data_IF_049813075002
#
_entry.id   IF_049813075002
#
_cell.length_a   1.000
_cell.length_b   1.000
_cell.length_c   1.000
_cell.angle_alpha   90.00
_cell.angle_beta   90.00
_cell.angle_gamma   90.00
#
_symmetry.space_group_name_H-M   'P 1'
#
loop_
_entity.id
_entity.type
_entity.pdbx_description
1 polymer ?
#
# COMPACT_ATOMS: atom_id res chain seq x y z
N UNK A 1 -27.97 -44.98 -43.03
CA UNK A 1 -27.90 -44.60 -41.16
C UNK A 1 -27.44 -43.45 -41.16
N UNK A 2 -28.30 -42.27 -41.42
CA UNK A 2 -28.05 -41.30 -40.41
C UNK A 2 -28.52 -40.62 -38.97
N UNK A 3 -27.49 -40.64 -38.00
CA UNK A 3 -27.98 -40.24 -36.66
C UNK A 3 -27.23 -39.22 -37.00
N UNK A 4 -28.04 -37.88 -36.20
CA UNK A 4 -28.02 -36.80 -36.18
C UNK A 4 -28.60 -36.57 -33.91
N UNK A 5 -27.04 -35.81 -33.87
CA UNK A 5 -27.09 -35.73 -32.65
C UNK A 5 -27.44 -33.85 -32.59
N UNK A 6 -28.80 -34.11 -31.64
CA UNK A 6 -28.81 -32.48 -31.52
C UNK A 6 -28.08 -31.91 -29.59
N UNK A 7 -27.18 -31.58 -29.86
CA UNK A 7 -26.75 -30.74 -28.61
C UNK A 7 -27.78 -29.79 -28.20
N UNK A 8 -27.99 -29.74 -27.15
CA UNK A 8 -28.66 -28.55 -26.10
C UNK A 8 -27.95 -27.23 -26.63
N UNK A 9 -28.18 -26.14 -26.92
CA UNK A 9 -27.56 -25.01 -26.90
C UNK A 9 -27.83 -24.16 -25.82
N UNK A 10 -28.98 -25.14 -24.74
CA UNK A 10 -30.00 -24.17 -24.06
C UNK A 10 -29.10 -23.70 -22.41
N UNK A 11 -28.16 -25.30 -22.31
CA UNK A 11 -27.53 -25.48 -21.55
C UNK A 11 -26.12 -24.38 -21.21
N UNK A 12 -25.53 -24.51 -22.06
CA UNK A 12 -24.38 -23.50 -22.19
C UNK A 12 -24.39 -21.89 -22.37
N UNK A 13 -25.29 -21.34 -22.44
CA UNK A 13 -25.91 -19.86 -22.36
C UNK A 13 -26.13 -19.92 -21.13
N UNK A 14 -27.04 -20.66 -20.28
CA UNK A 14 -27.35 -19.98 -18.76
C UNK A 14 -26.11 -20.47 -17.68
N UNK A 15 -24.92 -21.14 -18.16
CA UNK A 15 -23.93 -21.74 -17.54
C UNK A 15 -22.53 -20.36 -18.29
N UNK A 16 -22.58 -19.54 -19.33
CA UNK A 16 -22.45 -19.00 -19.60
C UNK A 16 -22.69 -16.91 -18.93
N UNK A 17 -23.88 -17.19 -18.82
CA UNK A 17 -24.74 -15.92 -17.98
C UNK A 17 -24.95 -16.27 -16.84
N UNK A 18 -24.68 -17.57 -16.08
CA UNK A 18 -24.16 -17.53 -14.49
C UNK A 18 -23.26 -17.53 -14.04
N UNK A 19 -22.05 -17.20 -15.20
CA UNK A 19 -20.94 -17.09 -14.88
C UNK A 19 -20.42 -15.56 -14.92
N UNK A 20 -20.75 -14.54 -15.77
CA UNK A 20 -20.42 -13.68 -15.88
C UNK A 20 -21.45 -12.44 -14.90
N UNK A 21 -22.46 -13.49 -13.89
CA UNK A 21 -23.28 -12.20 -13.27
C UNK A 21 -22.56 -12.77 -11.67
N UNK A 22 -21.55 -13.73 -11.52
CA UNK A 22 -20.90 -14.39 -10.36
C UNK A 22 -19.62 -13.14 -10.19
N UNK A 23 -19.24 -12.81 -11.70
CA UNK A 23 -17.79 -11.83 -11.71
C UNK A 23 -18.08 -10.34 -11.53
N UNK A 24 -19.68 -10.31 -11.61
CA UNK A 24 -19.89 -8.80 -10.71
C UNK A 24 -20.46 -8.70 -9.10
N UNK A 25 -20.10 -9.53 -8.95
CA UNK A 25 -20.05 -9.00 -7.24
C UNK A 25 -18.87 -8.45 -6.98
N UNK A 26 -18.74 -6.64 -6.39
CA UNK A 26 -18.24 -6.15 -5.98
C UNK A 26 -16.49 -6.62 -5.60
N UNK A 27 -15.43 -6.77 -6.70
CA UNK A 27 -14.37 -7.14 -6.22
C UNK A 27 -13.85 -6.03 -5.45
N UNK A 28 -13.43 -6.17 -4.01
CA UNK A 28 -13.04 -4.61 -3.46
C UNK A 28 -11.93 -4.18 -3.96
N UNK A 29 -11.73 -3.30 -4.54
CA UNK A 29 -10.38 -2.89 -5.01
C UNK A 29 -9.39 -2.93 -3.81
N UNK A 30 -8.45 -4.09 -4.38
CA UNK A 30 -7.67 -4.46 -3.81
C UNK A 30 -6.46 -3.63 -3.92
N UNK A 31 -6.03 -3.15 -2.37
CA UNK A 31 -4.84 -1.75 -2.39
C UNK A 31 -3.65 -2.41 -3.19
N UNK A 32 -3.63 -1.12 -3.90
CA UNK A 32 -1.56 -1.86 -4.86
C UNK A 32 -0.85 -1.57 -4.11
N UNK A 33 -0.15 -2.41 -3.35
CA UNK A 33 0.64 -2.36 -2.75
C UNK A 33 2.14 -2.22 -3.34
N UNK A 34 2.17 -2.97 -4.62
CA UNK A 34 3.23 -2.42 -5.12
C UNK A 34 3.64 -1.26 -5.61
N UNK A 35 2.35 -0.19 -5.65
CA UNK A 35 2.01 1.18 -6.05
C UNK A 35 3.07 2.13 -4.79
N UNK A 36 2.21 1.92 -3.68
CA UNK A 36 2.99 2.39 -2.55
C UNK A 36 4.52 1.64 -1.96
N UNK A 37 5.13 0.71 -2.47
CA UNK A 37 6.58 0.28 -2.29
C UNK A 37 6.91 0.76 -3.03
N UNK A 38 6.79 1.10 -4.32
CA UNK A 38 6.95 1.61 -5.33
C UNK A 38 7.76 3.44 -5.23
N UNK A 39 6.45 3.88 -4.90
CA UNK A 39 6.43 5.14 -4.30
C UNK A 39 7.28 5.37 -3.20
N UNK A 40 7.51 4.39 -2.45
CA UNK A 40 8.11 4.86 -1.02
C UNK A 40 9.59 5.15 -1.66
N UNK A 41 10.13 3.94 -2.57
CA UNK A 41 11.51 3.93 -2.37
C UNK A 41 11.80 5.11 -3.62
N UNK A 42 10.75 5.58 -4.56
CA UNK A 42 10.88 6.84 -5.18
C UNK A 42 11.50 8.15 -4.37
N UNK A 43 10.11 8.38 -3.78
CA UNK A 43 10.32 9.14 -2.90
C UNK A 43 11.66 9.46 -1.62
N UNK A 44 12.25 8.41 -1.17
CA UNK A 44 12.94 8.00 -0.27
C UNK A 44 14.87 7.98 -1.34
N UNK A 45 14.72 7.75 -2.49
CA UNK A 45 15.94 7.34 -3.32
C UNK A 45 16.10 8.48 -4.01
N UNK A 46 14.88 9.31 -4.54
CA UNK A 46 15.47 9.84 -6.01
C UNK A 46 16.06 11.54 -5.39
N UNK A 47 15.74 12.02 -4.48
CA UNK A 47 16.84 13.09 -3.81
C UNK A 47 17.96 12.29 -3.63
N UNK A 48 18.58 10.97 -3.28
CA UNK A 48 20.00 10.56 -2.95
C UNK A 48 20.35 10.32 -4.53
N UNK A 49 20.01 10.60 -5.57
CA UNK A 49 20.46 10.67 -6.74
C UNK A 49 20.68 9.25 -7.28
N UNK A 50 19.83 8.21 -6.67
CA UNK A 50 19.39 6.85 -7.15
C UNK A 50 18.41 6.71 -8.23
N UNK A 51 18.32 6.16 -9.25
CA UNK A 51 17.06 6.07 -10.31
C UNK A 51 16.13 5.11 -9.56
N UNK A 52 15.07 5.25 -10.18
CA UNK A 52 13.71 4.17 -9.43
C UNK A 52 12.65 3.92 -10.64
N UNK A 53 12.84 3.38 -10.96
CA UNK A 53 11.22 2.67 -11.95
C UNK A 53 10.64 1.44 -11.70
N UNK A 54 9.55 2.14 -12.18
CA UNK A 54 8.49 1.03 -11.97
C UNK A 54 7.78 0.89 -13.35
N UNK A 55 7.62 -0.73 -13.40
CA UNK A 55 6.59 -0.43 -14.82
C UNK A 55 7.25 -0.39 -16.00
N UNK A 56 8.49 -1.67 -15.64
CA UNK A 56 9.84 -1.46 -16.99
C UNK A 56 9.02 -2.41 -17.80
N UNK A 57 8.54 -2.06 -19.53
CA UNK A 57 8.46 -2.91 -20.26
C UNK A 57 9.16 -3.86 -20.59
N UNK A 58 9.34 -4.80 -19.89
CA UNK A 58 10.59 -6.01 -20.15
C UNK A 58 9.93 -7.03 -20.68
N UNK A 59 8.03 -6.89 -21.41
CA UNK A 59 7.43 -7.34 -22.10
C UNK A 59 6.25 -6.20 -23.26
N UNK A 60 5.92 -6.84 -24.21
CA UNK A 60 5.10 -6.06 -24.46
C UNK A 60 3.73 -5.75 -23.88
N UNK A 61 3.20 -6.65 -23.55
CA UNK A 61 2.32 -6.19 -21.88
C UNK A 61 2.75 -6.73 -20.59
N UNK A 62 3.14 -5.58 -20.21
CA UNK A 62 4.15 -6.53 -18.84
C UNK A 62 2.57 -6.51 -17.86
N UNK A 63 2.59 -8.07 -17.42
CA UNK A 63 2.08 -7.91 -16.09
C UNK A 63 1.90 -6.61 -15.22
N UNK A 64 0.86 -6.16 -15.22
CA UNK A 64 1.05 -4.82 -13.81
C UNK A 64 1.97 -5.55 -13.06
N UNK A 65 3.35 -4.81 -12.86
CA UNK A 65 4.53 -5.41 -12.46
C UNK A 65 4.59 -5.08 -11.49
N UNK A 66 4.42 -6.17 -10.03
CA UNK A 66 5.26 -6.23 -8.54
C UNK A 66 6.46 -5.85 -8.21
N UNK A 67 6.89 -4.73 -9.45
CA UNK A 67 9.15 -4.95 -9.81
C UNK A 67 9.19 -3.32 -9.61
N UNK A 68 10.56 -2.93 -8.49
CA UNK A 68 11.15 -1.84 -8.49
C UNK A 68 12.36 -2.40 -8.88
N UNK A 69 12.80 -1.33 -9.63
CA UNK A 69 14.13 -1.14 -10.04
C UNK A 69 15.03 0.16 -9.41
N UNK A 70 16.27 -0.16 -8.98
CA UNK A 70 17.26 0.90 -8.00
C UNK A 70 18.52 0.61 -9.16
N UNK A 71 19.02 1.92 -9.48
CA UNK A 71 19.99 2.14 -10.06
C UNK A 71 20.56 3.10 -9.17
N UNK A 72 21.77 3.00 -9.34
CA UNK A 72 23.26 3.82 -8.67
C UNK A 72 24.16 4.34 -9.81
N UNK A 73 24.39 5.20 -9.92
CA UNK A 73 25.80 5.70 -10.92
C UNK A 73 27.23 6.11 -10.18
N UNK A 74 27.09 4.98 -8.91
CA UNK A 74 28.47 5.37 -8.20
C UNK A 74 28.72 3.85 -7.92
N UNK A 75 29.86 3.68 -7.51
CA UNK A 75 30.50 2.02 -7.69
C UNK A 75 29.87 1.67 -5.88
N UNK A 76 29.90 2.57 -5.11
CA UNK A 76 29.34 2.43 -3.40
C UNK A 76 27.97 2.98 -3.02
N UNK A 77 27.65 2.44 -2.16
CA UNK A 77 26.15 3.38 -1.74
C UNK A 77 26.74 4.26 -0.71
N UNK A 78 26.60 5.54 -1.24
CA UNK A 78 26.81 6.57 0.17
C UNK A 78 26.23 6.24 1.78
N UNK A 79 26.66 7.15 2.35
CA UNK A 79 25.66 6.73 3.82
C UNK A 79 24.46 6.91 3.82
N UNK A 80 24.32 8.07 3.34
CA UNK A 80 22.75 8.24 3.52
C UNK A 80 21.71 7.26 2.74
N UNK A 81 22.42 6.87 1.63
CA UNK A 81 21.55 5.99 0.91
C UNK A 81 21.60 4.74 1.59
N UNK A 82 22.75 3.88 1.94
CA UNK A 82 22.33 3.40 3.17
C UNK A 82 21.45 2.96 4.31
N UNK A 83 21.39 4.44 4.77
CA UNK A 83 20.39 4.93 5.95
C UNK A 83 18.79 4.54 5.15
N UNK A 84 18.40 4.68 4.15
CA UNK A 84 17.62 4.58 3.56
C UNK A 84 17.23 3.00 2.68
N UNK A 85 18.24 2.62 2.32
CA UNK A 85 18.14 1.06 1.96
C UNK A 85 18.20 0.00 2.99
N UNK A 86 16.92 -1.32 3.09
CA UNK A 86 17.03 -2.34 3.93
C UNK A 86 18.34 -3.14 3.79
N UNK A 87 18.74 -3.97 4.87
CA UNK A 87 19.13 -5.40 4.70
C UNK A 87 18.95 -6.12 3.89
N UNK A 88 20.14 -6.81 2.85
CA UNK A 88 20.19 -7.50 1.92
C UNK A 88 20.69 -6.25 0.52
N UNK A 89 19.64 -5.34 0.63
CA UNK A 89 20.01 -4.49 -0.84
C UNK A 89 20.95 -3.40 -0.68
N UNK A 90 20.71 -2.66 0.73
CA UNK A 90 22.56 -2.03 1.13
C UNK A 90 23.82 -2.68 1.27
N UNK A 91 23.82 -3.66 1.27
CA UNK A 91 24.97 -4.72 0.93
C UNK A 91 25.50 -5.33 -0.02
N UNK A 92 24.48 -4.91 -1.11
CA UNK A 92 24.67 -5.61 -2.38
C UNK A 92 25.77 -4.39 -3.13
N UNK A 93 27.08 -4.77 -4.35
CA UNK A 93 27.89 -4.39 -4.73
C UNK A 93 27.28 -4.05 -6.36
N UNK A 94 26.08 -4.57 -6.69
CA UNK A 94 25.38 -4.57 -7.90
C UNK A 94 24.72 -3.26 -8.25
N UNK A 95 25.14 -2.05 -9.19
CA UNK A 95 24.76 -1.01 -9.85
C UNK A 95 23.32 -1.02 -9.95
N UNK A 96 22.61 -2.14 -10.66
CA UNK A 96 21.25 -2.28 -10.87
C UNK A 96 20.78 -3.53 -9.64
N UNK A 97 19.40 -2.49 -9.12
CA UNK A 97 18.70 -4.12 -7.88
C UNK A 97 16.98 -3.86 -8.71
N UNK A 98 16.93 -5.32 -8.76
CA UNK A 98 15.91 -5.51 -9.44
C UNK A 98 14.90 -6.06 -8.09
N UNK A 99 13.75 -5.72 -7.64
CA UNK A 99 12.70 -6.26 -6.72
C UNK A 99 11.83 -6.50 -6.73
N UNK A 100 11.26 -8.04 -6.70
CA UNK A 100 10.17 -8.84 -7.04
C UNK A 100 9.65 -8.74 -6.06
N UNK A 101 8.19 -7.81 -6.14
CA UNK A 101 7.48 -7.85 -4.65
C UNK A 101 6.41 -8.68 -4.57
N UNK A 102 6.48 -9.54 -3.34
CA UNK A 102 4.81 -10.44 -2.93
C UNK A 102 4.58 -10.35 -1.72
N UNK A 103 3.45 -9.59 -1.74
CA UNK A 103 2.50 -8.85 -0.48
C UNK A 103 1.38 -10.27 -0.53
N UNK A 104 0.47 -10.77 -0.79
CA UNK A 104 -0.75 -11.69 -0.56
C UNK A 104 -0.21 -12.92 -0.71
N UNK A 105 0.46 -13.50 -1.78
CA UNK A 105 0.90 -14.78 -1.73
C UNK A 105 2.53 -14.70 -1.13
N UNK A 106 2.78 -16.22 -1.03
CA UNK A 106 3.83 -16.52 -0.32
C UNK A 106 5.25 -17.02 -1.42
N UNK A 107 6.10 -16.57 -1.16
CA UNK A 107 7.08 -16.81 -2.54
C UNK A 107 6.80 -18.48 -3.01
N UNK A 108 7.15 -18.58 -3.91
CA UNK A 108 6.69 -20.07 -4.98
C UNK A 108 7.54 -20.50 -6.32
N UNK A 109 7.48 -21.62 -6.87
CA UNK A 109 8.16 -21.65 -8.02
C UNK A 109 7.67 -20.80 -9.09
N UNK A 110 6.70 -20.33 -9.20
CA UNK A 110 6.18 -19.06 -9.78
C UNK A 110 6.84 -17.81 -9.82
N UNK A 111 6.70 -17.34 -8.72
CA UNK A 111 7.19 -16.28 -8.14
C UNK A 111 9.69 -16.08 -8.92
N UNK A 112 9.59 -17.29 -8.39
CA UNK A 112 11.31 -17.89 -8.92
C UNK A 112 11.26 -17.19 -10.71
N UNK A 113 9.97 -18.09 -11.52
CA UNK A 113 10.27 -18.00 -12.69
C UNK A 113 9.91 -16.76 -13.50
N UNK A 114 8.90 -16.06 -12.36
CA UNK A 114 9.16 -14.26 -12.94
C UNK A 114 9.97 -13.51 -13.01
N UNK A 115 10.71 -13.42 -11.84
CA UNK A 115 12.05 -12.83 -11.19
C UNK A 115 13.36 -13.38 -12.39
N UNK A 116 13.45 -14.90 -12.56
CA UNK A 116 14.29 -15.15 -13.63
C UNK A 116 13.78 -14.33 -14.45
N UNK A 117 12.90 -14.39 -15.43
CA UNK A 117 12.65 -13.77 -16.11
C UNK A 117 12.66 -12.57 -16.32
N UNK A 118 12.30 -11.58 -15.04
CA UNK A 118 12.66 -10.22 -15.42
C UNK A 118 14.40 -9.86 -15.02
N UNK A 119 14.89 -10.97 -14.31
CA UNK A 119 16.52 -10.58 -14.30
C UNK A 119 17.22 -10.95 -15.63
N UNK A 120 16.73 -11.65 -15.86
CA UNK A 120 17.03 -12.36 -17.98
C UNK A 120 16.82 -10.88 -19.00
N UNK A 121 16.15 -11.06 -19.14
CA UNK A 121 15.49 -9.88 -19.98
C UNK A 121 15.85 -8.39 -19.70
N UNK A 122 15.65 -7.73 -18.62
CA UNK A 122 16.58 -6.40 -18.13
C UNK A 122 17.78 -6.65 -18.11
N UNK A 123 18.72 -7.58 -17.92
CA UNK A 123 20.17 -7.98 -18.17
C UNK A 123 20.64 -7.68 -19.57
N UNK A 124 20.15 -8.16 -19.98
CA UNK A 124 20.22 -8.17 -21.52
C UNK A 124 19.87 -6.81 -22.10
N UNK A 125 18.58 -6.49 -21.70
CA UNK A 125 18.02 -5.26 -22.72
C UNK A 125 19.32 -3.88 -21.86
N UNK A 126 19.67 -4.13 -20.90
CA UNK A 126 20.72 -3.14 -20.65
C UNK A 126 22.30 -3.44 -20.39
N UNK A 127 22.37 -4.66 -21.53
CA UNK A 127 24.12 -5.10 -21.71
C UNK A 127 24.32 -5.53 -20.67
N UNK A 128 23.79 -5.70 -19.17
CA UNK A 128 24.44 -5.51 -17.99
C UNK A 128 25.59 -6.63 -18.11
N UNK A 129 26.43 -7.01 -16.80
CA UNK A 129 27.39 -8.09 -16.44
C UNK A 129 26.67 -8.91 -15.65
N UNK A 130 26.94 -9.73 -15.25
CA UNK A 130 25.96 -10.84 -14.02
C UNK A 130 26.19 -9.78 -12.51
N UNK A 131 27.77 -9.65 -12.18
CA UNK A 131 28.04 -8.84 -11.16
C UNK A 131 27.13 -7.12 -10.99
N UNK A 132 26.83 -6.67 -11.70
CA UNK A 132 26.29 -5.33 -11.97
C UNK A 132 24.86 -5.83 -11.93
N UNK A 133 23.66 -6.67 -11.74
CA UNK A 133 22.53 -6.51 -11.36
C UNK A 133 22.48 -7.85 -10.27
N UNK A 134 21.73 -7.46 -9.03
CA UNK A 134 20.86 -8.39 -8.32
C UNK A 134 19.80 -8.16 -8.23
N UNK A 135 19.20 -9.05 -8.27
CA UNK A 135 17.57 -9.81 -8.39
C UNK A 135 16.74 -10.10 -6.92
N UNK A 136 16.30 -8.89 -6.31
CA UNK A 136 15.86 -10.01 -4.51
C UNK A 136 14.13 -10.51 -4.76
N UNK A 137 13.73 -11.62 -4.01
CA UNK A 137 12.75 -11.62 -3.28
C UNK A 137 12.38 -10.87 -2.53
N UNK A 138 11.29 -10.22 -2.61
CA UNK A 138 10.71 -9.39 -1.03
C UNK A 138 9.18 -10.16 -0.87
N UNK A 139 9.50 -10.56 -0.06
CA UNK A 139 8.15 -11.49 0.93
C UNK A 139 7.81 -10.46 1.83
N UNK A 140 6.25 -9.90 2.48
CA UNK A 140 5.51 -9.43 3.02
C UNK A 140 5.40 -10.57 3.96
N UNK A 141 4.99 -11.66 3.54
CA UNK A 141 4.71 -13.31 3.98
C UNK A 141 5.99 -13.65 4.79
N UNK A 142 6.03 -14.46 6.27
CA UNK A 142 7.23 -15.29 6.46
C UNK A 142 6.89 -16.31 5.82
N UNK A 143 8.05 -16.45 5.02
CA UNK A 143 8.31 -18.14 3.97
C UNK A 143 8.02 -19.27 4.85
N UNK A 144 7.34 -20.08 4.66
CA UNK A 144 7.29 -21.40 5.28
C UNK A 144 8.84 -21.79 5.22
N UNK A 145 9.11 -22.80 6.04
CA UNK A 145 10.05 -23.67 6.63
C UNK A 145 10.12 -24.79 5.35
N UNK A 146 8.72 -25.54 4.53
CA UNK A 146 8.52 -25.90 3.58
C UNK A 146 8.95 -25.42 2.40
N UNK A 147 8.58 -24.23 1.89
CA UNK A 147 9.10 -23.50 1.13
C UNK A 147 10.47 -22.91 1.20
N UNK A 148 11.23 -22.73 2.11
CA UNK A 148 12.50 -22.64 1.92
C UNK A 148 13.10 -23.78 1.39
N UNK A 149 12.53 -25.07 2.04
CA UNK A 149 13.69 -26.56 1.99
C UNK A 149 13.33 -26.64 0.55
N UNK A 150 12.03 -26.70 -0.08
CA UNK A 150 11.73 -26.78 -1.40
C UNK A 150 12.64 -25.69 -2.13
N UNK A 151 12.42 -24.68 -2.13
CA UNK A 151 13.78 -23.62 -3.08
C UNK A 151 14.82 -23.46 -2.82
N UNK A 152 15.52 -24.75 -1.56
CA UNK A 152 17.06 -24.52 -1.15
C UNK A 152 17.52 -23.19 -0.60
N UNK A 153 16.47 -22.18 0.01
CA UNK A 153 16.69 -21.24 0.51
C UNK A 153 17.16 -21.92 1.64
N UNK A 154 18.86 -21.25 2.96
CA UNK A 154 18.21 -21.27 3.85
C UNK A 154 18.95 -19.90 4.32
N UNK A 155 18.87 -19.64 5.96
CA UNK A 155 19.51 -17.84 6.61
C UNK A 155 20.79 -18.03 6.18
N UNK A 156 21.10 -16.52 6.02
CA UNK A 156 22.07 -15.75 5.06
C UNK A 156 22.99 -15.22 6.57
N UNK A 157 23.07 -15.52 7.36
CA UNK A 157 23.61 -14.63 8.82
C UNK A 157 23.19 -13.61 9.03
N UNK A 158 22.16 -12.79 8.16
CA UNK A 158 21.60 -11.77 9.04
C UNK A 158 20.17 -12.05 9.59
N UNK A 159 19.56 -11.45 10.17
CA UNK A 159 17.92 -11.87 10.04
C UNK A 159 16.74 -11.38 8.88
N UNK A 160 16.01 -12.40 8.70
CA UNK A 160 14.79 -12.06 7.33
C UNK A 160 15.87 -11.83 6.28
N UNK A 161 17.42 -12.30 5.48
CA UNK A 161 18.23 -12.80 4.77
C UNK A 161 18.22 -14.10 4.54
N UNK A 162 18.10 -14.37 3.06
CA UNK A 162 18.20 -15.98 3.17
C UNK A 162 18.42 -15.87 1.55
N UNK A 163 19.52 -17.16 1.62
CA UNK A 163 20.25 -17.29 0.12
C UNK A 163 19.85 -18.92 -0.18
N UNK A 164 19.65 -19.46 -1.52
CA UNK A 164 19.31 -20.67 -1.92
C UNK A 164 20.33 -20.77 -2.49
N UNK A 165 21.17 -22.61 -1.93
CA UNK A 165 21.92 -22.98 -3.06
C UNK A 165 21.60 -23.50 -4.33
N UNK A 166 20.27 -23.32 -4.92
CA UNK A 166 20.13 -24.48 -6.14
C UNK A 166 20.55 -22.95 -7.35
N UNK A 167 20.78 -23.65 -8.59
CA UNK A 167 21.47 -22.69 -8.98
C UNK A 167 20.68 -21.53 -9.92
N UNK A 168 19.63 -21.95 -10.15
CA UNK A 168 18.41 -20.33 -10.45
C UNK A 168 17.96 -19.53 -9.26
N UNK A 169 17.47 -20.47 -8.14
CA UNK A 169 17.24 -19.85 -6.77
C UNK A 169 18.51 -18.58 -6.34
N UNK A 170 19.52 -18.70 -6.23
CA UNK A 170 21.20 -18.28 -6.10
C UNK A 170 20.77 -17.03 -6.28
N UNK A 171 20.38 -16.99 -7.58
CA UNK A 171 20.67 -15.49 -8.24
C UNK A 171 19.41 -14.58 -7.43
N UNK A 172 18.42 -14.92 -6.67
CA UNK A 172 17.47 -14.20 -5.86
C UNK A 172 17.86 -14.51 -4.86
N UNK A 173 18.18 -13.84 -3.81
CA UNK A 173 17.94 -13.65 -2.06
C UNK A 173 16.48 -13.14 -1.99
N UNK A 174 16.16 -13.66 -0.92
CA UNK A 174 15.61 -13.76 -0.54
C UNK A 174 15.50 -13.07 1.00
N UNK A 175 14.26 -11.92 1.02
CA UNK A 175 14.02 -11.40 1.81
C UNK A 175 12.54 -11.06 2.62
N UNK A 176 12.36 -11.58 4.05
CA UNK A 176 11.59 -11.74 4.60
C UNK A 176 11.11 -10.46 5.19
N UNK A 177 9.95 -9.85 5.42
CA UNK A 177 10.37 -8.20 6.08
C UNK A 177 9.61 -8.77 7.00
N UNK A 178 9.38 -9.21 7.74
CA UNK A 178 8.70 -9.71 8.83
C UNK A 178 9.94 -10.59 9.71
N UNK A 179 10.81 -10.51 8.96
CA UNK A 179 12.08 -11.52 9.89
C UNK A 179 13.24 -10.11 10.09
N UNK A 180 13.16 -9.44 9.41
CA UNK A 180 14.14 -8.52 9.40
C UNK A 180 13.79 -7.58 10.72
N UNK A 181 15.26 -7.44 11.03
CA UNK A 181 15.07 -6.56 12.31
C UNK A 181 15.21 -5.21 12.18
N UNK A 182 14.30 -4.32 13.78
CA UNK A 182 13.88 -2.99 13.79
C UNK A 182 14.95 -1.92 13.91
N UNK A 183 15.67 -1.84 12.98
CA UNK A 183 16.59 -0.78 12.62
C UNK A 183 16.06 -0.12 11.26
N UNK A 184 17.07 1.25 11.71
CA UNK A 184 16.86 2.27 11.45
C UNK A 184 16.72 2.74 9.99
N UNK A 185 17.43 1.90 8.90
CA UNK A 185 17.48 1.19 7.69
C UNK A 185 16.24 0.42 6.73
N UNK A 186 16.41 -0.43 7.95
CA UNK A 186 14.87 -1.25 7.48
C UNK A 186 13.17 -1.08 8.10
N UNK A 187 12.79 0.07 8.99
CA UNK A 187 11.60 0.06 9.10
C UNK A 187 10.70 0.31 7.86
N UNK A 188 11.15 1.51 7.08
CA UNK A 188 10.40 2.21 5.61
C UNK A 188 10.11 0.46 5.16
N UNK A 189 10.69 -0.29 5.01
CA UNK A 189 10.41 -1.60 4.23
C UNK A 189 9.47 -2.26 5.01
N UNK A 190 9.55 -2.24 6.32
CA UNK A 190 8.83 -3.26 7.35
C UNK A 190 7.54 -2.51 7.41
N UNK A 191 7.03 -1.76 7.20
CA UNK A 191 5.36 -0.90 7.13
C UNK A 191 4.87 -1.38 5.88
N UNK A 192 5.79 -2.72 4.99
CA UNK A 192 5.18 -3.60 3.89
C UNK A 192 4.92 -5.10 4.56
N UNK A 193 5.68 -5.25 5.91
CA UNK A 193 5.53 -6.58 6.52
C UNK A 193 4.01 -6.70 6.67
N UNK A 194 3.69 -8.50 6.53
CA UNK A 194 2.22 -8.52 7.06
C UNK A 194 1.96 -9.31 8.16
N UNK A 195 2.30 -9.19 9.10
CA UNK A 195 2.40 -9.41 10.72
C UNK A 195 2.24 -8.09 11.57
N UNK A 196 1.04 -7.88 12.02
CA UNK A 196 0.31 -6.71 12.89
C UNK A 196 2.01 -6.32 13.75
N UNK A 197 2.53 -7.24 14.90
CA UNK A 197 3.50 -6.93 15.58
C UNK A 197 5.05 -6.42 14.98
N UNK A 198 5.21 -6.40 13.54
CA UNK A 198 6.25 -6.35 12.78
C UNK A 198 6.07 -4.69 12.53
N UNK A 199 4.45 -4.60 11.63
CA UNK A 199 4.04 -3.32 11.67
C UNK A 199 4.32 -2.00 12.42
N UNK A 200 3.77 -2.51 13.71
CA UNK A 200 3.85 -1.79 15.26
C UNK A 200 4.72 -1.14 15.29
N UNK A 201 6.20 -2.32 15.47
CA UNK A 201 6.87 -2.07 16.29
C UNK A 201 7.64 -1.23 14.61
N UNK A 202 7.22 -1.16 13.54
CA UNK A 202 8.18 -0.73 12.36
C UNK A 202 7.62 0.87 12.49
N UNK A 203 6.24 1.21 12.86
CA UNK A 203 5.99 2.16 12.75
C UNK A 203 6.27 2.31 13.97
N UNK A 204 6.27 2.63 15.12
CA UNK A 204 7.02 2.93 16.69
C UNK A 204 8.11 3.81 16.63
N UNK A 205 9.42 2.46 15.80
CA UNK A 205 10.76 2.96 15.65
C UNK A 205 10.96 4.52 14.70
N UNK A 206 9.61 4.04 13.55
CA UNK A 206 10.09 5.24 12.67
C UNK A 206 9.50 6.98 13.07
N UNK A 207 8.78 6.34 13.90
CA UNK A 207 8.07 8.14 14.90
C UNK A 207 9.41 8.07 15.57
N UNK A 208 10.27 7.90 16.69
CA UNK A 208 10.81 7.77 17.30
C UNK A 208 12.41 8.66 16.55
N UNK A 209 12.32 8.41 15.18
CA UNK A 209 12.99 9.12 14.00
C UNK A 209 12.47 9.91 12.69
N UNK A 210 11.39 10.27 13.30
CA UNK A 210 10.88 11.36 11.96
C UNK A 210 11.28 12.26 11.66
N UNK A 211 11.73 12.77 12.76
CA UNK A 211 12.03 14.76 12.63
C UNK A 211 13.35 14.79 12.11
N UNK A 212 13.92 13.43 12.28
CA UNK A 212 15.27 13.30 11.48
C UNK A 212 15.14 13.39 9.57
N UNK A 213 13.91 13.01 9.48
CA UNK A 213 13.34 12.57 7.76
C UNK A 213 13.23 13.70 7.35
N UNK A 214 13.85 14.26 5.94
CA UNK A 214 13.39 15.08 5.15
C UNK A 214 11.72 14.89 4.66
N UNK A 215 11.33 16.12 5.29
CA UNK A 215 10.05 16.60 5.04
C UNK A 215 8.89 16.07 3.86
N UNK A 216 9.83 16.06 2.25
CA UNK A 216 8.95 15.15 1.74
C UNK A 216 8.23 13.54 1.87
N UNK A 217 9.77 12.73 2.41
CA UNK A 217 9.64 11.57 2.80
C UNK A 217 8.61 11.46 4.00
N UNK A 218 8.36 12.54 5.26
CA UNK A 218 7.70 12.24 6.13
C UNK A 218 6.30 12.92 6.17
N UNK A 219 6.29 13.69 4.54
CA UNK A 219 4.94 13.60 4.16
C UNK A 219 4.33 11.99 3.51
N UNK A 220 5.17 11.72 2.61
CA UNK A 220 4.49 10.39 1.96
C UNK A 220 4.33 9.32 3.33
N UNK A 221 5.00 9.40 3.80
CA UNK A 221 4.79 8.28 5.20
C UNK A 221 3.46 8.68 6.23
N UNK A 222 3.37 10.13 6.25
CA UNK A 222 2.08 10.27 6.50
C UNK A 222 0.89 10.31 5.75
N UNK A 223 0.90 10.42 4.43
CA UNK A 223 -0.23 9.83 3.70
C UNK A 223 -0.30 8.64 3.56
N UNK A 224 0.98 7.48 3.59
CA UNK A 224 0.95 5.77 3.30
C UNK A 224 0.22 5.56 5.24
N UNK A 225 0.40 5.89 5.47
CA UNK A 225 -0.39 5.75 7.18
C UNK A 225 -1.69 5.81 7.27
N UNK A 226 -1.82 7.14 6.84
CA UNK A 226 -3.29 7.59 6.54
C UNK A 226 -3.98 7.08 5.94
N UNK A 227 -4.12 6.64 4.80
CA UNK A 227 -4.73 6.21 3.82
C UNK A 227 -5.03 4.58 3.99
N UNK A 228 -3.79 4.24 4.37
CA UNK A 228 -3.17 2.43 4.88
C UNK A 228 -4.44 1.84 6.15
N UNK A 229 -4.09 3.29 7.16
CA UNK A 229 -4.61 2.85 8.65
C UNK A 229 -5.85 3.63 8.93
N UNK A 230 -6.45 4.39 7.90
CA UNK A 230 -7.57 5.45 8.38
C UNK A 230 -8.59 5.32 7.57
N UNK A 231 -8.51 5.32 6.01
CA UNK A 231 -9.17 4.92 4.63
C UNK A 231 -9.90 3.79 4.44
N UNK A 232 -9.80 2.76 4.81
CA UNK A 232 -10.33 1.31 4.25
C UNK A 232 -11.41 1.16 5.31
N UNK A 233 -12.86 0.63 5.27
CA UNK A 233 -14.05 0.49 5.67
C UNK A 233 -13.69 -0.99 6.09
N UNK A 234 -12.69 -2.00 4.86
CA UNK A 234 -12.38 -2.99 5.28
C UNK A 234 -10.52 -3.20 5.23
N UNK A 235 -9.95 -3.51 6.05
CA UNK A 235 -9.10 -3.67 6.89
C UNK A 235 -8.45 -5.16 6.94
N UNK A 236 -9.20 -6.19 6.52
CA UNK A 236 -9.34 -7.51 6.56
C UNK A 236 -7.78 -8.06 6.54
N UNK A 237 -6.83 -7.65 5.90
CA UNK A 237 -6.08 -8.27 5.45
C UNK A 237 -4.74 -7.93 5.99
N UNK A 238 -4.74 -6.89 7.11
CA UNK A 238 -3.86 -6.74 8.40
C UNK A 238 -4.38 -8.18 9.65
N UNK A 239 -5.20 -8.75 9.51
CA UNK A 239 -5.27 -9.81 10.72
C UNK A 239 -5.90 -8.64 12.12
N UNK A 240 -6.39 -7.19 11.65
CA UNK A 240 -6.25 -6.10 12.33
C UNK A 240 -7.44 -6.57 12.76
N UNK A 241 -8.30 -6.48 14.70
CA UNK A 241 -9.72 -6.50 14.69
C UNK A 241 -9.78 -4.41 14.47
N UNK A 242 -11.05 -4.54 15.01
CA UNK A 242 -11.55 -2.92 14.90
C UNK A 242 -10.90 -2.39 15.77
N UNK A 243 -10.84 -2.66 17.53
CA UNK A 243 -9.90 -2.50 18.53
C UNK A 243 -8.84 -1.95 17.95
N UNK A 244 -7.61 -3.60 17.54
CA UNK A 244 -6.12 -2.53 16.66
C UNK A 244 -6.27 -1.24 15.58
N UNK A 245 -7.47 -1.51 15.17
CA UNK A 245 -7.49 -0.18 14.19
C UNK A 245 -7.91 0.61 15.02
N UNK A 246 -8.67 1.16 16.04
CA UNK A 246 -8.89 2.49 16.68
C UNK A 246 -7.35 2.81 17.60
N UNK A 247 -6.73 1.39 18.35
CA UNK A 247 -5.89 1.53 18.77
C UNK A 247 -4.67 1.97 18.01
N UNK A 248 -3.96 1.58 16.82
CA UNK A 248 -3.35 1.98 15.98
C UNK A 248 -3.49 3.78 15.33
N UNK A 249 -4.66 4.14 15.06
CA UNK A 249 -5.54 4.78 14.50
C UNK A 249 -5.54 6.01 16.00
N UNK A 250 -5.54 5.75 16.94
CA UNK A 250 -5.07 6.50 18.64
C UNK A 250 -3.96 7.00 18.38
N UNK A 251 -2.98 6.11 18.43
CA UNK A 251 -1.14 6.34 18.90
C UNK A 251 -0.82 7.04 17.54
N UNK A 252 -1.50 6.98 16.56
CA UNK A 252 -0.74 7.55 14.88
C UNK A 252 -1.50 9.53 14.89
N UNK A 253 -2.86 9.15 15.63
CA UNK A 253 -3.10 10.68 15.89
C UNK A 253 -2.60 11.31 16.63
N UNK A 254 -1.85 10.60 17.82
CA UNK A 254 -1.41 11.22 18.73
C UNK A 254 0.19 11.73 18.62
N UNK A 255 0.94 10.97 17.63
CA UNK A 255 2.16 11.17 17.05
C UNK A 255 1.98 12.56 16.46
N UNK A 256 1.17 12.11 15.17
CA UNK A 256 0.57 13.29 14.79
C UNK A 256 0.49 14.82 15.42
N UNK A 257 -0.40 14.72 16.57
CA UNK A 257 -0.69 15.44 17.36
C UNK A 257 0.65 16.19 18.32
N UNK A 258 1.63 15.54 18.05
CA UNK A 258 3.04 15.47 18.97
C UNK A 258 3.80 16.21 18.42
N UNK A 259 4.00 15.93 17.08
CA UNK A 259 5.01 16.33 16.01
C UNK A 259 4.37 17.76 15.21
N UNK A 260 3.13 18.36 14.87
CA UNK A 260 2.62 19.00 14.31
C UNK A 260 1.99 20.22 14.83
N UNK A 261 1.70 21.13 14.60
CA UNK A 261 0.61 22.21 14.87
C UNK A 261 -0.31 21.94 14.85
N UNK A 262 -1.65 22.60 14.94
CA UNK A 262 -3.24 21.61 15.32
C UNK A 262 -3.38 22.26 13.34
N UNK A 263 -3.11 23.60 13.00
CA UNK A 263 -2.65 23.93 11.66
C UNK A 263 -2.44 23.26 10.58
N UNK A 264 -1.06 22.48 10.67
CA UNK A 264 -0.27 21.46 10.02
C UNK A 264 -1.48 20.05 9.84
N UNK A 265 -1.87 19.83 11.09
CA UNK A 265 -2.36 18.67 11.15
C UNK A 265 -3.93 18.83 10.47
N UNK A 266 -5.09 19.92 10.47
CA UNK A 266 -5.33 20.30 9.71
C UNK A 266 -5.28 20.29 8.18
N UNK A 267 -4.49 20.85 7.67
CA UNK A 267 -3.69 20.70 6.52
C UNK A 267 -3.73 19.73 5.54
N UNK A 268 -3.21 18.25 6.61
CA UNK A 268 -3.50 17.16 5.83
C UNK A 268 -4.68 16.65 5.42
N UNK A 269 -5.74 17.14 5.99
CA UNK A 269 -7.22 16.37 5.69
C UNK A 269 -8.20 17.74 4.46
N UNK A 270 -9.07 17.00 3.83
CA UNK A 270 -9.80 18.15 3.27
C UNK A 270 -11.05 18.47 3.40
N UNK A 271 -10.94 20.01 3.32
CA UNK A 271 -12.45 20.59 4.02
C UNK A 271 -13.73 19.47 4.54
N UNK A 272 -13.42 18.57 3.20
CA UNK A 272 -14.81 17.37 3.60
C UNK A 272 -14.24 16.42 4.51
N UNK A 273 -13.11 15.71 4.52
CA UNK A 273 -12.95 15.07 6.19
C UNK A 273 -13.03 15.89 7.20
N UNK A 274 -12.62 16.73 6.97
CA UNK A 274 -12.81 17.37 8.66
C UNK A 274 -14.10 17.91 8.79
N UNK A 275 -15.14 18.24 8.00
CA UNK A 275 -16.41 18.35 8.43
C UNK A 275 -17.13 16.56 8.85
N UNK A 276 -16.59 15.20 8.23
CA UNK A 276 -16.95 13.87 8.36
C UNK A 276 -17.42 14.04 9.97
N UNK A 277 -18.27 13.39 10.31
CA UNK A 277 -18.81 13.27 11.46
C UNK A 277 -19.52 14.72 12.65
N UNK A 278 -19.58 15.67 12.07
CA UNK A 278 -19.63 16.74 12.49
C UNK A 278 -21.59 16.82 12.46
N UNK A 279 -22.26 17.36 13.37
CA UNK A 279 -23.72 17.47 13.29
C UNK A 279 -23.71 18.47 11.93
N UNK A 280 -24.97 19.09 11.67
CA UNK A 280 -25.22 19.88 11.41
C UNK A 280 -24.77 21.66 11.89
N UNK A 281 -25.70 21.56 12.71
CA UNK A 281 -25.62 22.27 13.98
C UNK A 281 -24.01 22.96 14.37
N UNK A 282 -22.89 22.16 14.47
CA UNK A 282 -21.50 22.07 14.90
C UNK A 282 -20.79 22.59 13.82
N UNK A 283 -21.36 22.06 12.47
CA UNK A 283 -21.11 22.67 11.35
C UNK A 283 -21.35 24.13 11.02
N UNK A 284 -22.59 24.88 11.50
CA UNK A 284 -22.91 26.20 11.34
C UNK A 284 -22.80 26.76 12.66
N UNK A 285 -21.96 26.08 13.29
CA UNK A 285 -21.87 26.92 14.99
C UNK A 285 -20.70 28.31 14.64
N UNK A 286 -20.85 29.35 15.27
CA UNK A 286 -20.10 30.57 14.78
C UNK A 286 -20.30 31.38 13.39
N UNK A 287 -21.33 30.50 12.18
CA UNK A 287 -21.47 31.27 11.12
C UNK A 287 -22.99 32.10 11.71
N UNK A 288 -23.23 33.37 10.86
CA UNK A 288 -24.13 33.87 11.02
C UNK A 288 -25.10 33.78 9.93
N UNK A 289 -26.73 33.90 10.52
CA UNK A 289 -27.63 33.21 9.91
C UNK A 289 -27.56 33.51 8.37
N UNK A 290 -26.75 34.74 7.62
CA UNK A 290 -26.53 34.92 6.06
C UNK A 290 -26.03 34.16 5.14
N UNK A 291 -24.66 34.18 6.74
CA UNK A 291 -23.94 32.95 5.45
C UNK A 291 -23.82 31.34 5.70
N UNK A 292 -25.20 31.25 6.29
CA UNK A 292 -25.22 29.82 6.07
C UNK A 292 -26.71 29.41 5.08
N UNK A 293 -27.33 30.66 4.70
CA UNK A 293 -28.17 30.51 3.33
C UNK A 293 -27.87 31.15 2.58
N UNK A 294 -26.57 31.38 1.99
CA UNK A 294 -25.44 31.80 1.03
C UNK A 294 -25.04 30.60 0.26
N UNK A 295 -26.28 30.50 -1.39
CA UNK A 295 -26.16 29.93 -2.14
C UNK A 295 -27.42 28.62 -2.09
N UNK A 296 -28.44 29.62 -1.20
CA UNK A 296 -29.85 28.55 -1.28
C UNK A 296 -30.36 29.76 -1.88
N UNK A 297 -31.50 29.26 -3.18
CA UNK A 297 -32.29 30.37 -4.12
C UNK A 297 -33.89 31.05 -3.16
N UNK A 298 -34.06 31.60 -3.31
CA UNK A 298 -35.10 32.63 -2.53
C UNK A 298 -36.32 32.02 -2.59
N UNK A 299 -36.47 31.02 -3.44
CA UNK A 299 -37.80 30.06 -4.07
C UNK A 299 -37.91 29.07 -2.89
N UNK A 300 -36.36 28.40 -1.99
CA UNK A 300 -36.36 27.19 -1.86
C UNK A 300 -36.99 27.51 -0.57
N UNK A 301 -36.05 28.77 0.14
CA UNK A 301 -36.29 29.32 1.68
C UNK A 301 -37.57 29.68 1.64
N UNK A 302 -38.40 30.28 0.74
CA UNK A 302 -39.90 30.30 0.90
C UNK A 302 -40.78 28.77 1.11
N UNK A 303 -40.64 28.26 0.43
CA UNK A 303 -41.23 26.62 0.52
C UNK A 303 -40.90 26.14 1.36
N UNK A 304 -39.99 26.39 2.05
CA UNK A 304 -39.19 25.51 3.25
C UNK A 304 -39.88 26.35 4.80
N UNK A 305 -40.09 27.63 4.39
CA UNK A 305 -40.75 28.72 5.80
C UNK A 305 -42.46 28.17 5.37
N UNK A 306 -42.79 27.89 4.45
CA UNK A 306 -44.56 27.68 4.00
C UNK A 306 -44.38 26.26 4.82
N UNK A 307 -43.74 25.29 4.83
CA UNK A 307 -43.85 23.83 5.07
C UNK A 307 -43.49 23.96 6.89
N UNK A 308 -42.41 24.77 7.98
CA UNK A 308 -42.70 25.48 8.98
C UNK A 308 -44.20 25.47 9.70
N UNK A 309 -44.44 26.83 9.21
CA UNK A 309 -45.85 27.67 9.17
C UNK A 309 -46.84 26.64 9.30
N UNK A 310 -46.76 25.87 8.22
CA UNK A 310 -48.24 24.83 8.10
C UNK A 310 -47.81 23.76 9.50
N UNK A 311 -46.44 23.03 9.79
CA UNK A 311 -46.57 22.45 10.78
C UNK A 311 -46.67 22.70 12.24
N UNK A 312 -46.69 24.23 12.43
CA UNK A 312 -47.31 24.93 13.60
C UNK A 312 -48.15 25.15 13.74
N UNK A 313 -49.25 25.56 12.57
CA UNK A 313 -50.76 25.16 12.72
C UNK A 313 -51.38 24.37 13.09
N UNK A 314 -50.83 22.97 13.24
CA UNK A 314 -51.23 21.72 13.21
C UNK A 314 -51.06 20.98 14.92
N UNK A 315 -50.03 22.15 15.77
CA UNK A 315 -49.76 22.08 16.89
C UNK A 315 -50.53 23.38 17.36
N UNK A 316 -51.98 23.10 17.73
CA UNK A 316 -52.70 23.88 18.82
C UNK A 316 -53.26 23.26 19.86
N UNK A 317 -52.57 23.38 21.30
CA UNK A 317 -53.21 22.27 22.04
C UNK A 317 -54.98 22.07 22.41
N UNK A 318 -55.68 21.47 22.14
CA UNK A 318 -56.79 21.28 22.65
C UNK A 318 -56.83 21.66 24.34
N UNK A 319 -57.49 22.97 24.20
CA UNK A 319 -57.04 23.10 26.12
C UNK A 319 -58.97 22.40 26.32
N UNK A 320 -58.82 21.59 27.23
CA UNK A 320 -60.01 21.52 27.71
C UNK A 320 -61.18 22.46 28.00
#
# INVERSE_FOLDING_TARGET
>A
MKYSIKYEEKGLEKILMNKTARDSETKSAKTPWHRWLSDMFKVSLTPLELEVETDFPVMREPPEADVVIIRRHHPRWTEAQTERLPDGIRDTAATHVILEFKYSESVNEEVICQAAGYYKFYKNHRELKPHELQCFLLSSKTPSASTLSTLGYEPAGQSGIYRSNFPVCRLMPLISLNDLPNERHNVLIKLFASKKREIMAATEKLRQHMEYLPEYLTDYIKDFITNVFTGGEEMDWLNLTPEDRAVMKKRWLEALHSSFSPEEIMSMFTSEDRLKGMRPEDRLKGMRPEDRLKGMRPEELEAYLLRIKGKQAGKVPEND
#
